data_IF_937978362096
#
_entry.id   IF_937978362096
#
_cell.length_a   1.000
_cell.length_b   1.000
_cell.length_c   1.000
_cell.angle_alpha   90.00
_cell.angle_beta   90.00
_cell.angle_gamma   90.00
#
_symmetry.space_group_name_H-M   'P 1'
#
loop_
_entity.id
_entity.type
_entity.pdbx_description
1 polymer ?
#
# COMPACT_ATOMS: atom_id res chain seq x y z
N UNK A 1 -2.35 9.42 35.78
CA UNK A 1 -0.90 9.92 35.12
C UNK A 1 -0.77 8.62 33.58
N UNK A 2 -0.77 9.42 32.42
CA UNK A 2 -0.21 8.53 31.20
C UNK A 2 0.84 8.72 31.61
N UNK A 3 2.01 7.80 31.30
CA UNK A 3 3.08 7.98 31.52
C UNK A 3 3.99 8.22 30.44
N UNK A 4 4.85 9.12 30.64
CA UNK A 4 5.12 10.21 28.56
C UNK A 4 5.37 9.84 27.41
N UNK A 5 5.75 8.43 27.68
CA UNK A 5 5.82 7.33 26.57
C UNK A 5 4.64 7.31 25.79
N UNK A 6 3.34 7.23 27.14
CA UNK A 6 2.38 6.24 26.24
C UNK A 6 1.38 7.79 25.90
N UNK A 7 1.94 9.03 26.27
CA UNK A 7 1.32 10.46 25.95
C UNK A 7 1.67 10.48 24.29
N UNK A 8 2.86 10.38 24.18
CA UNK A 8 3.74 10.69 22.90
C UNK A 8 3.30 9.66 21.67
N UNK A 9 2.70 7.89 22.25
CA UNK A 9 1.89 7.69 21.22
C UNK A 9 0.59 7.93 21.23
N UNK A 10 -0.10 8.40 22.05
CA UNK A 10 -1.73 8.80 21.87
C UNK A 10 -1.19 10.06 20.52
N UNK A 11 -0.06 10.84 20.89
CA UNK A 11 -0.33 12.08 20.06
C UNK A 11 0.15 11.57 18.55
N UNK A 12 1.08 10.53 18.20
CA UNK A 12 1.62 10.22 17.27
C UNK A 12 0.86 8.88 16.55
N UNK A 13 0.15 7.91 17.32
CA UNK A 13 -1.11 6.70 16.79
C UNK A 13 -2.25 6.83 17.49
N UNK A 14 -3.04 6.88 16.15
CA UNK A 14 -4.61 6.91 16.68
C UNK A 14 -4.94 5.42 16.78
N UNK A 15 -5.99 5.19 18.25
CA UNK A 15 -6.48 3.83 17.69
C UNK A 15 -7.44 4.08 16.66
N UNK A 16 -8.18 2.70 15.89
CA UNK A 16 -9.26 2.77 15.34
C UNK A 16 -10.23 2.85 15.87
N UNK A 17 -10.87 3.31 16.53
CA UNK A 17 -11.53 3.88 17.79
C UNK A 17 -12.07 5.25 17.44
N UNK A 18 -10.74 5.70 17.44
CA UNK A 18 -10.37 7.37 17.51
C UNK A 18 -10.45 7.99 15.78
N UNK A 19 -10.36 6.66 14.97
CA UNK A 19 -10.47 6.89 13.00
C UNK A 19 -12.01 7.00 13.22
N UNK A 20 -12.55 5.91 13.76
CA UNK A 20 -13.84 6.01 13.53
C UNK A 20 -14.56 6.95 13.75
N UNK A 21 -14.08 7.63 14.98
CA UNK A 21 -15.23 8.66 15.70
C UNK A 21 -14.42 10.05 14.83
N UNK A 22 -13.32 9.76 13.67
CA UNK A 22 -13.34 11.10 13.21
C UNK A 22 -13.99 11.03 11.96
N UNK A 23 -14.13 9.78 11.36
CA UNK A 23 -14.93 9.63 10.32
C UNK A 23 -14.31 9.10 8.62
N UNK A 24 -13.53 8.09 9.76
CA UNK A 24 -12.10 7.94 8.46
C UNK A 24 -12.69 6.95 8.33
N UNK A 25 -12.43 6.22 6.72
CA UNK A 25 -12.88 5.06 6.46
C UNK A 25 -11.70 4.50 5.15
N UNK A 26 -10.77 4.78 5.17
CA UNK A 26 -9.63 4.17 5.00
C UNK A 26 -8.54 4.59 5.82
N UNK A 27 -7.05 3.78 5.62
CA UNK A 27 -5.65 3.61 6.67
C UNK A 27 -4.99 3.02 6.08
N UNK A 28 -4.19 3.94 5.80
CA UNK A 28 -2.52 3.36 5.34
C UNK A 28 -1.50 2.56 6.06
N UNK A 29 -1.92 1.67 5.88
CA UNK A 29 -0.68 0.48 6.28
C UNK A 29 0.74 -0.21 6.15
N UNK A 30 1.87 0.19 6.92
CA UNK A 30 3.14 -0.91 6.16
C UNK A 30 3.71 0.48 5.85
N UNK A 31 3.52 1.53 5.23
CA UNK A 31 3.65 2.14 4.48
C UNK A 31 5.54 2.59 4.79
N UNK A 32 6.18 2.85 3.51
CA UNK A 32 7.77 2.67 3.73
C UNK A 32 8.33 3.21 4.57
N UNK A 33 8.19 4.72 5.27
CA UNK A 33 8.84 5.45 5.80
C UNK A 33 8.63 4.87 7.50
N UNK A 34 7.28 4.00 7.55
CA UNK A 34 7.05 3.20 9.27
C UNK A 34 7.32 2.24 9.34
N UNK A 35 7.89 1.21 8.18
CA UNK A 35 8.75 0.26 8.31
C UNK A 35 10.14 0.75 8.44
N UNK A 36 10.80 2.06 7.68
CA UNK A 36 12.02 1.98 8.40
C UNK A 36 12.25 2.96 9.72
N UNK A 37 11.51 4.32 9.85
CA UNK A 37 11.62 4.63 10.95
C UNK A 37 11.05 3.97 12.16
N UNK A 38 10.03 3.41 12.18
CA UNK A 38 9.08 2.25 13.04
C UNK A 38 9.75 1.45 13.32
N UNK A 39 10.37 0.67 12.71
CA UNK A 39 10.37 -0.76 12.49
C UNK A 39 9.47 -1.51 12.36
N UNK A 40 8.51 -1.52 12.05
CA UNK A 40 7.15 -1.90 11.41
C UNK A 40 7.20 -3.09 10.62
N UNK A 41 7.57 -4.22 11.24
CA UNK A 41 7.66 -5.75 10.58
C UNK A 41 6.37 -5.97 9.79
N UNK A 42 6.62 -7.12 9.18
CA UNK A 42 4.95 -7.81 8.80
C UNK A 42 4.24 -8.64 9.72
N UNK A 43 4.54 -8.75 10.59
CA UNK A 43 3.65 -9.35 11.92
C UNK A 43 2.77 -7.87 12.29
N UNK A 44 3.43 -6.93 12.48
CA UNK A 44 2.66 -5.73 13.10
C UNK A 44 1.72 -5.17 12.11
N UNK A 45 2.37 -5.17 10.92
CA UNK A 45 1.14 -5.17 9.67
C UNK A 45 0.03 -5.67 9.83
N UNK A 46 0.18 -7.40 9.61
CA UNK A 46 -0.88 -7.92 9.95
C UNK A 46 -2.14 -7.55 10.74
N UNK A 47 -1.19 -7.69 12.17
CA UNK A 47 -2.44 -7.04 13.20
C UNK A 47 -3.03 -5.78 13.27
N UNK A 48 -2.41 -4.95 12.38
CA UNK A 48 -3.04 -3.54 12.03
C UNK A 48 -3.90 -3.88 11.20
N UNK A 49 -3.96 -4.37 10.09
CA UNK A 49 -4.76 -4.95 9.02
C UNK A 49 -5.57 -5.30 9.60
N UNK A 50 -6.11 -6.22 10.42
CA UNK A 50 -7.09 -7.46 11.26
C UNK A 50 -7.86 -6.42 12.25
N UNK A 51 -6.93 -5.45 12.40
CA UNK A 51 -7.83 -4.22 13.70
C UNK A 51 -8.15 -3.26 12.89
N UNK A 52 -7.93 -2.72 11.66
CA UNK A 52 -8.46 -2.11 11.15
C UNK A 52 -9.89 -2.68 10.37
N UNK A 53 -10.23 -3.74 9.94
CA UNK A 53 -11.36 -4.50 9.46
C UNK A 53 -11.82 -4.89 10.18
N UNK A 54 -11.53 -5.04 11.91
CA UNK A 54 -12.78 -5.28 13.13
C UNK A 54 -13.60 -3.98 13.08
N UNK A 55 -13.44 -3.21 12.70
CA UNK A 55 -13.48 -1.73 13.37
C UNK A 55 -13.99 -1.03 11.90
N UNK A 56 -14.90 -1.58 10.96
CA UNK A 56 -14.84 -1.06 9.21
C UNK A 56 -14.20 -0.19 8.61
N UNK A 57 -12.58 0.10 9.15
CA UNK A 57 -12.03 0.55 8.38
C UNK A 57 -11.15 -0.31 7.29
N UNK A 58 -10.95 0.49 5.75
CA UNK A 58 -10.70 -0.42 4.93
C UNK A 58 -9.07 -0.32 4.95
N UNK A 59 -7.97 -0.81 5.03
CA UNK A 59 -6.95 -0.94 5.26
C UNK A 59 -6.81 -0.80 3.55
N UNK A 60 -5.25 0.27 3.38
CA UNK A 60 -4.62 -0.05 2.36
C UNK A 60 -3.57 -0.50 2.36
N UNK A 61 -2.93 -1.02 2.01
CA UNK A 61 -1.77 -2.39 2.73
C UNK A 61 -0.39 -1.87 1.41
N UNK A 62 -0.05 -1.29 1.88
CA UNK A 62 1.96 -1.27 1.37
C UNK A 62 3.04 -2.13 1.63
N UNK A 63 3.22 -2.30 -0.03
CA UNK A 63 4.22 -3.28 0.14
C UNK A 63 5.09 -3.05 -1.35
N UNK A 64 6.69 -3.23 -1.00
CA UNK A 64 7.38 -2.67 -1.84
C UNK A 64 9.16 -3.58 -1.63
N UNK A 65 9.96 -2.73 -2.06
CA UNK A 65 11.45 -3.14 -2.39
C UNK A 65 12.32 -2.45 -2.40
N UNK A 66 13.38 -1.88 -1.75
CA UNK A 66 14.45 -1.42 -2.02
C UNK A 66 15.05 -1.62 -2.94
N UNK A 67 16.39 -0.49 -3.36
CA UNK A 67 17.26 -0.31 -4.53
C UNK A 67 17.99 -1.99 -4.11
N UNK A 68 18.53 -2.13 -2.98
CA UNK A 68 19.36 -3.15 -2.86
C UNK A 68 18.82 -4.52 -2.83
N UNK A 69 17.82 -4.57 -2.99
CA UNK A 69 16.32 -5.78 -2.84
C UNK A 69 16.47 -5.98 -4.14
N UNK A 70 15.95 -4.86 -5.13
CA UNK A 70 15.44 -5.22 -6.62
C UNK A 70 16.98 -5.42 -7.16
N UNK A 71 17.97 -4.86 -6.64
CA UNK A 71 19.43 -4.90 -7.36
C UNK A 71 19.92 -6.78 -7.64
N UNK A 72 19.71 -6.75 -5.88
CA UNK A 72 19.56 -8.40 -5.81
C UNK A 72 18.86 -9.23 -6.33
N UNK A 73 18.01 -8.89 -7.22
CA UNK A 73 16.96 -9.63 -8.00
C UNK A 73 15.80 -10.37 -6.85
N UNK A 74 14.88 -9.27 -5.68
CA UNK A 74 14.78 -10.73 -4.56
C UNK A 74 13.14 -9.97 -4.84
N UNK A 75 12.80 -8.85 -5.83
CA UNK A 75 11.51 -8.10 -5.83
C UNK A 75 10.45 -9.04 -5.36
N UNK A 76 10.20 -9.88 -5.90
CA UNK A 76 9.31 -10.56 -6.06
C UNK A 76 9.08 -12.02 -4.91
N UNK A 77 10.17 -12.10 -4.38
CA UNK A 77 10.17 -13.03 -3.72
C UNK A 77 9.52 -12.35 -1.70
N UNK A 78 10.51 -10.92 -1.80
CA UNK A 78 10.00 -10.45 -0.66
C UNK A 78 8.38 -9.59 -1.09
N UNK A 79 8.09 -9.25 -1.81
CA UNK A 79 6.55 -9.05 -2.39
C UNK A 79 5.55 -10.09 -1.86
N UNK A 80 5.85 -11.31 -2.53
CA UNK A 80 5.18 -12.40 -1.89
C UNK A 80 5.11 -12.60 -0.33
N UNK A 81 6.52 -12.74 0.30
CA UNK A 81 6.50 -12.76 1.41
C UNK A 81 5.49 -11.42 2.69
N UNK A 82 5.52 -10.21 1.57
CA UNK A 82 4.84 -9.38 2.45
C UNK A 82 3.78 -9.41 2.30
N UNK A 83 2.87 -9.46 0.94
CA UNK A 83 1.35 -10.06 0.68
C UNK A 83 1.09 -11.28 1.88
N UNK A 84 1.75 -12.29 1.22
CA UNK A 84 1.16 -13.15 2.54
C UNK A 84 1.47 -12.85 3.42
N UNK A 85 2.40 -12.50 4.14
CA UNK A 85 2.30 -12.22 5.61
C UNK A 85 1.38 -11.29 6.21
N UNK A 86 0.70 -10.02 4.88
CA UNK A 86 -0.08 -8.83 5.07
C UNK A 86 -1.78 -9.79 5.65
N UNK A 87 -1.63 -10.58 4.65
CA UNK A 87 -3.13 -11.21 4.62
C UNK A 87 -3.15 -12.65 5.06
N UNK A 88 -2.58 -12.85 6.00
CA UNK A 88 -2.50 -14.20 6.79
C UNK A 88 -3.74 -13.91 7.76
N UNK A 89 -4.65 -14.55 8.15
CA UNK A 89 -5.82 -14.94 8.83
C UNK A 89 -7.06 -13.63 8.20
N UNK A 90 -6.95 -13.22 7.29
CA UNK A 90 -8.07 -12.08 6.79
C UNK A 90 -8.79 -13.04 5.71
N UNK A 91 -10.36 -13.23 5.98
CA UNK A 91 -11.22 -13.96 5.03
C UNK A 91 -11.10 -13.55 3.96
N UNK A 92 -11.88 -14.02 2.67
CA UNK A 92 -11.94 -13.72 1.41
C UNK A 92 -12.95 -12.11 1.82
N UNK A 93 -14.00 -12.28 2.26
CA UNK A 93 -14.49 -11.21 2.06
C UNK A 93 -14.24 -9.77 2.56
N UNK A 94 -13.48 -10.13 3.62
CA UNK A 94 -12.66 -9.12 4.29
C UNK A 94 -11.05 -8.71 2.91
N UNK A 95 -10.63 -9.44 2.86
CA UNK A 95 -9.43 -9.24 1.68
C UNK A 95 -10.23 -8.59 0.27
N UNK A 96 -11.22 -8.86 -0.20
CA UNK A 96 -12.31 -8.33 -1.07
C UNK A 96 -12.37 -6.43 -1.11
N UNK A 97 -12.41 -6.18 0.21
CA UNK A 97 -12.30 -4.73 0.77
C UNK A 97 -11.09 -4.37 1.10
N UNK A 98 -9.97 -4.79 0.99
CA UNK A 98 -8.45 -4.22 0.78
C UNK A 98 -8.02 -4.08 0.01
N UNK A 99 -7.37 -2.37 -0.09
CA UNK A 99 -6.36 -1.99 -1.20
C UNK A 99 -4.67 -2.61 -0.84
N UNK A 100 -4.28 -2.98 -1.98
CA UNK A 100 -2.85 -3.16 -2.07
C UNK A 100 -2.40 -1.67 -3.11
N UNK A 101 -1.05 -1.34 -2.05
CA UNK A 101 0.01 -0.26 -2.75
C UNK A 101 1.11 -0.58 -2.90
N UNK A 102 1.91 -0.73 -4.14
CA UNK A 102 3.06 -1.20 -4.36
C UNK A 102 3.90 -0.08 -4.24
N UNK A 103 5.12 -0.06 -3.44
CA UNK A 103 5.84 0.98 -3.37
C UNK A 103 6.87 0.73 -3.90
N UNK A 104 7.46 1.00 -4.69
CA UNK A 104 9.23 1.26 -5.34
C UNK A 104 9.74 1.71 -4.49
N UNK A 105 10.37 1.46 -3.51
CA UNK A 105 11.15 2.52 -2.14
C UNK A 105 12.04 3.22 -2.77
N UNK A 106 12.87 2.37 -3.24
CA UNK A 106 14.31 3.37 -4.65
C UNK A 106 13.67 4.13 -5.62
N UNK A 107 12.24 4.51 -5.59
CA UNK A 107 11.60 5.07 -6.78
C UNK A 107 10.59 6.43 -5.68
N UNK A 108 10.66 6.68 -4.37
CA UNK A 108 9.75 7.36 -3.62
C UNK A 108 10.88 8.66 -3.40
N UNK A 109 10.50 9.67 -4.12
CA UNK A 109 11.10 10.60 -3.57
C UNK A 109 12.69 11.07 -4.06
N UNK A 110 13.25 10.11 -4.44
CA UNK A 110 14.25 10.63 -4.89
C UNK A 110 15.08 11.03 -6.39
N UNK A 111 14.10 10.99 -7.18
CA UNK A 111 13.80 11.89 -8.85
C UNK A 111 14.09 10.47 -9.16
N UNK A 112 14.15 9.33 -9.06
CA UNK A 112 14.34 8.16 -9.95
C UNK A 112 12.37 7.52 -10.12
N UNK A 113 12.45 7.23 -11.00
CA UNK A 113 11.12 6.84 -11.55
C UNK A 113 11.12 5.51 -12.03
N UNK A 114 10.13 4.01 -11.58
CA UNK A 114 10.30 2.98 -11.79
C UNK A 114 9.55 3.05 -13.61
N UNK A 115 9.69 2.29 -14.56
CA UNK A 115 9.71 2.59 -15.87
C UNK A 115 7.93 1.58 -15.45
N UNK A 116 7.16 1.79 -16.62
CA UNK A 116 5.68 1.22 -16.61
C UNK A 116 5.74 0.00 -16.27
N UNK A 117 6.39 -0.58 -17.08
CA UNK A 117 6.63 -2.15 -17.29
C UNK A 117 6.98 -2.74 -15.81
N UNK A 118 7.81 -2.12 -15.57
CA UNK A 118 8.52 -2.57 -13.99
C UNK A 118 7.66 -2.18 -13.44
N UNK A 119 6.70 -1.03 -13.11
CA UNK A 119 5.40 -1.33 -11.87
C UNK A 119 4.36 -2.62 -12.69
N UNK A 120 4.19 -2.34 -13.66
CA UNK A 120 3.46 -3.44 -14.13
C UNK A 120 3.48 -5.07 -13.62
N UNK A 121 4.98 -5.22 -14.28
CA UNK A 121 5.43 -7.17 -13.51
C UNK A 121 4.81 -6.86 -12.00
N UNK A 122 5.83 -5.89 -11.10
CA UNK A 122 5.18 -6.52 -9.76
C UNK A 122 3.67 -6.60 -9.35
N UNK A 123 3.03 -5.49 -9.92
CA UNK A 123 1.65 -5.84 -9.73
C UNK A 123 0.66 -6.84 -10.13
N UNK A 124 0.79 -7.43 -11.41
CA UNK A 124 1.04 -8.68 -11.51
C UNK A 124 0.94 -9.60 -11.15
N UNK A 125 2.10 -9.64 -10.56
CA UNK A 125 2.63 -10.55 -9.46
C UNK A 125 2.12 -10.79 -8.23
N UNK A 126 1.71 -9.12 -7.96
CA UNK A 126 0.82 -9.20 -6.55
C UNK A 126 -0.37 -9.75 -7.20
N UNK A 127 -0.79 -9.26 -8.17
CA UNK A 127 -2.52 -10.19 -8.04
C UNK A 127 -2.48 -11.55 -8.68
N UNK A 128 -1.37 -11.83 -9.02
CA UNK A 128 -1.38 -13.29 -9.37
C UNK A 128 -1.15 -14.09 -7.53
N UNK A 129 -0.25 -13.77 -7.00
CA UNK A 129 -0.14 -14.02 -5.25
C UNK A 129 -1.65 -13.88 -4.66
N UNK A 130 -2.40 -12.84 -4.99
CA UNK A 130 -3.67 -13.24 -4.26
C UNK A 130 -4.94 -14.10 -4.97
N UNK A 131 -4.48 -14.34 -6.46
CA UNK A 131 -5.36 -15.39 -6.82
C UNK A 131 -4.60 -16.57 -6.15
N UNK A 132 -3.48 -17.11 -5.89
CA UNK A 132 -3.18 -18.41 -5.51
C UNK A 132 -3.70 -18.65 -3.82
N UNK A 133 -3.57 -17.09 -3.17
CA UNK A 133 -4.80 -17.40 -1.91
C UNK A 133 -6.35 -17.30 -1.76
N UNK A 134 -6.61 -16.50 -2.60
CA UNK A 134 -7.96 -16.08 -2.41
C UNK A 134 -9.00 -16.87 -3.93
N UNK A 135 -8.40 -17.38 -4.97
CA UNK A 135 -8.80 -17.29 -6.08
C UNK A 135 -8.81 -16.13 -6.98
N UNK A 136 -9.48 -16.32 -8.33
CA UNK A 136 -9.85 -15.43 -9.69
C UNK A 136 -10.98 -13.79 -9.15
N UNK A 137 -11.99 -14.67 -8.53
CA UNK A 137 -13.04 -13.39 -8.27
C UNK A 137 -12.18 -12.46 -7.14
N UNK A 138 -11.30 -13.15 -6.24
CA UNK A 138 -11.17 -11.92 -5.20
C UNK A 138 -9.68 -11.03 -5.51
N UNK A 139 -9.15 -11.99 -6.31
CA UNK A 139 -8.07 -11.57 -7.03
C UNK A 139 -8.56 -9.88 -7.70
N UNK A 140 -9.63 -10.45 -8.89
CA UNK A 140 -9.98 -9.63 -9.97
C UNK A 140 -10.57 -8.41 -9.58
N UNK A 141 -11.47 -8.46 -8.01
CA UNK A 141 -12.20 -7.63 -7.40
C UNK A 141 -11.02 -6.02 -6.46
N UNK A 142 -10.10 -7.24 -5.84
CA UNK A 142 -9.23 -6.46 -5.20
C UNK A 142 -8.08 -4.94 -6.05
N UNK A 143 -8.13 -4.15 -5.31
CA UNK A 143 -7.65 -2.85 -6.16
C UNK A 143 -5.94 -3.09 -5.63
N UNK A 144 -5.35 -2.64 -6.84
CA UNK A 144 -3.59 -2.52 -6.73
C UNK A 144 -3.16 -1.49 -7.17
N UNK A 145 -2.69 -0.34 -6.28
CA UNK A 145 -2.48 1.17 -6.74
C UNK A 145 -0.89 0.98 -6.76
N UNK A 146 -0.72 1.84 -7.53
CA UNK A 146 1.42 2.50 -8.09
C UNK A 146 1.08 3.14 -6.48
N UNK A 147 2.34 3.26 -6.17
CA UNK A 147 2.73 4.25 -5.02
C UNK A 147 4.29 4.83 -4.96
N UNK A 148 4.75 4.39 -6.67
CA UNK A 148 6.23 5.31 -6.47
C UNK A 148 5.74 6.68 -6.99
N UNK A 149 7.02 7.40 -8.06
CA UNK A 149 6.28 8.67 -8.32
C UNK A 149 5.43 8.87 -9.22
N UNK A 150 4.18 9.23 -9.28
CA UNK A 150 2.88 9.87 -10.32
C UNK A 150 3.04 11.00 -10.70
N UNK A 151 2.81 11.96 -11.64
CA UNK A 151 2.83 13.19 -12.16
C UNK A 151 1.60 12.84 -13.33
N UNK A 152 1.09 14.49 -13.44
CA UNK A 152 0.43 14.26 -14.78
C UNK A 152 1.29 14.09 -15.75
N UNK A 153 2.43 13.38 -16.34
CA UNK A 153 3.05 13.38 -17.49
C UNK A 153 2.39 11.94 -17.35
N UNK A 154 2.58 10.92 -16.49
CA UNK A 154 2.73 9.42 -16.31
C UNK A 154 1.82 8.69 -16.25
N UNK A 155 0.75 9.18 -15.24
CA UNK A 155 -0.24 9.06 -14.84
C UNK A 155 -1.24 7.96 -15.68
N UNK A 156 -1.26 8.55 -17.06
CA UNK A 156 -1.86 7.92 -18.29
C UNK A 156 -1.58 6.62 -18.62
N UNK A 157 -0.03 6.23 -18.61
CA UNK A 157 0.50 5.29 -19.00
C UNK A 157 0.51 4.52 -17.66
N UNK A 158 0.81 4.73 -16.84
CA UNK A 158 0.43 3.77 -15.31
C UNK A 158 -0.47 3.55 -15.08
N UNK A 159 -1.71 4.48 -15.26
CA UNK A 159 -3.36 3.79 -15.52
C UNK A 159 -3.89 2.87 -16.10
N UNK A 160 -2.68 2.80 -17.54
CA UNK A 160 -3.86 2.27 -18.34
C UNK A 160 -2.84 0.21 -18.22
N UNK A 161 -2.59 0.87 -17.75
CA UNK A 161 -1.82 -1.21 -17.51
C UNK A 161 -2.71 -1.82 -16.93
N UNK A 162 -2.85 -3.24 -17.04
CA UNK A 162 -3.74 -4.24 -16.84
C UNK A 162 -4.24 -4.80 -15.27
N UNK A 163 -2.81 -4.42 -14.54
CA UNK A 163 -2.82 -4.86 -13.03
C UNK A 163 -2.56 -3.38 -12.26
N UNK A 164 -2.66 -2.31 -12.62
CA UNK A 164 -2.68 -1.00 -11.94
C UNK A 164 -3.83 -0.06 -11.76
N UNK A 165 -4.67 -0.30 -10.95
CA UNK A 165 -6.16 0.20 -10.38
C UNK A 165 -6.05 1.93 -10.10
N UNK A 166 -5.32 2.14 -10.78
CA UNK A 166 -5.03 3.74 -9.94
C UNK A 166 -2.93 4.39 -9.00
N UNK A 167 -3.22 5.24 -8.77
CA UNK A 167 -1.94 5.91 -7.48
C UNK A 167 -2.49 5.74 -6.04
N UNK A 168 -1.33 5.34 -5.30
CA UNK A 168 -1.11 6.71 -4.23
C UNK A 168 0.25 7.43 -4.17
N UNK A 169 -0.55 8.71 -4.08
CA UNK A 169 -0.08 9.91 -4.38
C UNK A 169 0.42 10.51 -3.55
N UNK A 170 1.54 10.81 -3.08
CA UNK A 170 1.92 11.52 -1.75
C UNK A 170 2.08 13.21 -2.31
N UNK A 171 3.29 13.74 -2.59
CA UNK A 171 3.57 15.32 -2.84
C UNK A 171 2.62 16.45 -4.07
N UNK A 172 2.16 15.30 -4.77
CA UNK A 172 1.36 15.76 -5.83
C UNK A 172 0.51 15.96 -5.20
N UNK A 173 -0.26 15.32 -4.66
CA UNK A 173 -1.75 15.75 -3.88
C UNK A 173 -1.77 16.85 -3.51
N UNK A 174 -0.84 17.62 -2.83
CA UNK A 174 -1.01 18.99 -2.12
C UNK A 174 -0.59 19.99 -3.17
N UNK A 175 -0.49 19.58 -4.59
CA UNK A 175 -0.96 20.52 -5.93
C UNK A 175 -1.82 20.48 -6.75
N UNK A 176 -1.85 22.23 -7.60
CA UNK A 176 -3.05 22.26 -7.91
C UNK A 176 -2.76 21.52 -9.67
N UNK A 177 -1.57 20.72 -9.97
CA UNK A 177 -1.97 19.93 -10.88
C UNK A 177 -1.92 18.28 -10.58
N UNK A 178 -2.32 17.97 -9.64
CA UNK A 178 -2.93 16.83 -8.79
C UNK A 178 -4.50 16.77 -9.60
N UNK A 179 -5.22 16.97 -9.79
CA UNK A 179 -6.67 17.65 -10.67
C UNK A 179 -6.18 16.86 -12.18
N UNK A 180 -5.37 16.80 -12.66
CA UNK A 180 -4.71 16.04 -13.65
C UNK A 180 -4.26 14.62 -13.41
N UNK A 181 -3.51 14.19 -12.43
CA UNK A 181 -3.61 13.06 -12.01
C UNK A 181 -4.72 12.07 -12.15
N UNK A 182 -6.21 13.36 -11.49
CA UNK A 182 -7.19 12.28 -11.15
C UNK A 182 -7.94 12.06 -12.75
N UNK A 183 -7.89 13.05 -13.48
CA UNK A 183 -8.83 12.81 -14.38
C UNK A 183 -7.61 12.52 -15.66
N UNK A 184 -6.79 11.66 -15.69
CA UNK A 184 -6.17 11.47 -16.56
C UNK A 184 -6.18 10.97 -17.79
N UNK A 185 -6.94 10.96 -17.89
CA UNK A 185 -7.99 10.76 -19.77
C UNK A 185 -7.96 11.88 -20.35
#
# INVERSE_FOLDING_TARGET
>A
PIKSSAASDVYKRQSPQMLVDAGVSYVIIGHSERRQYFKEDNEMVNRKIRKAIEHDIIPIICCGETLEEREAGITLTLIKKQIVSALRYVSPENAQRCIIAYEPIWAIGTGRVATTQQAQEVCCSIRGIIRDIYGTQIADAIRILYGGSVNAGNALQLFSEPDIDGGLVGGASLKPEFSKIVNYQ
#
